data_IF_041780372608
#
_entry.id   IF_041780372608
#
_cell.length_a   1.000
_cell.length_b   1.000
_cell.length_c   1.000
_cell.angle_alpha   90.00
_cell.angle_beta   90.00
_cell.angle_gamma   90.00
#
_symmetry.space_group_name_H-M   'P 1'
#
loop_
_entity.id
_entity.type
_entity.pdbx_description
1 polymer ?
#
# COMPACT_ATOMS: atom_id res chain seq x y z
N UNK A 1 -10.00 23.75 3.90
CA UNK A 1 -10.23 23.01 3.20
C UNK A 1 -8.91 22.20 2.72
N UNK A 2 -9.01 20.73 3.26
CA UNK A 2 -8.01 19.97 2.83
C UNK A 2 -8.00 19.55 1.37
N UNK A 3 -6.82 19.60 0.41
CA UNK A 3 -6.54 19.25 -0.59
C UNK A 3 -7.27 17.69 -0.95
N UNK A 4 -8.07 17.51 -1.53
CA UNK A 4 -8.62 16.50 -1.85
C UNK A 4 -8.33 15.51 -2.86
N UNK A 5 -7.05 15.00 -3.60
CA UNK A 5 -6.84 14.66 -4.85
C UNK A 5 -8.05 13.69 -5.82
N UNK A 6 -8.89 14.29 -6.52
CA UNK A 6 -9.50 13.43 -7.55
C UNK A 6 -8.97 12.74 -8.02
N UNK A 7 -7.77 12.06 -8.13
CA UNK A 7 -6.83 10.94 -8.69
C UNK A 7 -6.14 10.53 -7.15
N UNK A 8 -5.68 9.04 -6.88
CA UNK A 8 -5.47 8.33 -6.08
C UNK A 8 -3.53 8.83 -6.48
N UNK A 9 -3.59 9.05 -7.29
CA UNK A 9 -2.26 9.02 -8.31
C UNK A 9 -1.58 10.83 -8.05
N UNK A 10 -0.64 10.89 -7.98
CA UNK A 10 -0.09 12.80 -8.11
C UNK A 10 1.26 12.27 -9.23
N UNK A 11 1.36 12.99 -10.32
CA UNK A 11 2.62 13.16 -10.68
C UNK A 11 4.01 13.68 -10.22
N UNK A 12 5.43 12.98 -10.98
CA UNK A 12 6.31 13.89 -10.27
C UNK A 12 6.78 15.44 -10.04
N UNK A 13 5.74 15.87 -11.28
CA UNK A 13 5.60 17.41 -11.52
C UNK A 13 5.31 17.79 -10.77
N UNK A 14 3.74 17.08 -10.52
CA UNK A 14 2.76 17.76 -9.41
C UNK A 14 3.92 17.55 -7.97
N UNK A 15 4.59 16.64 -7.74
CA UNK A 15 5.02 16.76 -6.42
C UNK A 15 5.95 17.93 -6.20
N UNK A 16 6.84 17.51 -7.49
CA UNK A 16 8.12 19.00 -7.81
C UNK A 16 7.43 20.57 -7.12
N UNK A 17 6.68 20.77 -7.79
CA UNK A 17 5.82 21.79 -7.38
C UNK A 17 4.78 21.82 -6.02
N UNK A 18 4.94 21.19 -5.53
CA UNK A 18 4.91 21.09 -3.43
C UNK A 18 5.28 20.59 -3.19
N UNK A 19 6.15 20.44 -3.12
CA UNK A 19 7.04 20.23 -2.32
C UNK A 19 7.80 20.58 -1.11
N UNK A 20 7.10 22.38 -0.86
CA UNK A 20 7.42 22.99 0.19
C UNK A 20 6.25 23.31 1.00
N UNK A 21 4.90 23.17 -0.04
CA UNK A 21 3.29 22.91 0.35
C UNK A 21 3.34 22.63 2.49
N UNK A 22 2.75 23.38 3.29
CA UNK A 22 3.09 22.72 4.63
C UNK A 22 1.99 22.11 4.94
N UNK A 23 1.05 21.66 4.15
CA UNK A 23 0.12 20.91 3.72
C UNK A 23 0.00 19.73 3.37
N UNK A 24 1.12 19.05 3.24
CA UNK A 24 1.56 18.22 2.36
C UNK A 24 2.51 17.11 3.11
N UNK A 25 2.53 15.91 3.43
CA UNK A 25 3.44 15.29 3.91
C UNK A 25 4.07 13.81 3.09
N UNK A 26 5.22 14.12 2.61
CA UNK A 26 5.88 12.75 1.40
C UNK A 26 6.41 11.81 2.54
N UNK A 27 6.17 10.55 2.53
CA UNK A 27 6.02 9.71 3.39
C UNK A 27 7.00 8.34 2.22
N UNK A 28 7.69 8.40 2.53
CA UNK A 28 9.00 6.99 2.05
C UNK A 28 8.97 5.94 2.59
N UNK A 29 8.15 5.28 1.74
CA UNK A 29 7.63 3.62 2.20
C UNK A 29 8.62 2.61 1.93
N UNK A 30 9.71 3.12 1.34
CA UNK A 30 10.39 1.49 0.05
C UNK A 30 10.70 0.84 1.32
N UNK A 31 10.80 -0.35 0.83
CA UNK A 31 11.23 -1.62 1.54
C UNK A 31 10.84 -2.90 0.36
N UNK A 32 10.96 -4.21 1.25
CA UNK A 32 11.89 -5.10 0.28
C UNK A 32 10.39 -6.91 0.79
N UNK A 33 9.74 -7.49 -0.16
CA UNK A 33 9.89 -8.48 0.20
C UNK A 33 10.50 -9.77 -0.48
N UNK A 34 11.75 -10.24 0.36
CA UNK A 34 12.15 -11.43 -0.16
C UNK A 34 11.37 -13.16 -0.05
N UNK A 35 11.48 -13.79 -1.32
CA UNK A 35 11.01 -14.79 -1.05
C UNK A 35 11.68 -15.95 -1.09
N UNK A 36 12.37 -17.21 0.10
CA UNK A 36 13.28 -18.26 -0.41
C UNK A 36 12.43 -19.56 -0.22
N UNK A 37 12.95 -20.38 -1.17
CA UNK A 37 12.29 -21.82 -1.31
C UNK A 37 13.05 -22.42 0.08
N UNK A 38 12.48 -22.86 1.04
CA UNK A 38 12.37 -23.57 1.98
C UNK A 38 12.40 -24.86 1.91
N UNK A 39 11.71 -25.42 0.88
CA UNK A 39 11.70 -26.73 0.19
C UNK A 39 10.53 -26.64 -0.90
N UNK A 40 10.70 -28.01 -1.36
CA UNK A 40 9.82 -27.90 -2.68
C UNK A 40 8.59 -27.81 -2.80
N UNK A 41 8.78 -26.21 -3.52
CA UNK A 41 7.35 -25.48 -4.07
C UNK A 41 6.52 -24.83 -2.70
N UNK A 42 7.37 -24.73 -1.52
CA UNK A 42 7.01 -24.03 -0.44
C UNK A 42 8.30 -23.02 -0.19
N UNK A 43 7.72 -21.89 0.28
CA UNK A 43 8.59 -20.28 0.12
C UNK A 43 7.88 -19.72 1.45
N UNK A 44 9.30 -19.41 2.12
CA UNK A 44 9.18 -18.39 3.52
C UNK A 44 9.54 -16.88 3.27
N UNK A 45 8.55 -16.11 2.90
CA UNK A 45 9.09 -14.54 2.85
C UNK A 45 9.31 -13.77 3.92
N UNK A 46 10.46 -12.45 3.15
CA UNK A 46 11.04 -12.50 4.96
C UNK A 46 10.65 -10.32 4.33
N UNK A 47 10.32 -9.89 5.18
CA UNK A 47 10.29 -8.26 4.96
C UNK A 47 11.55 -7.42 5.79
N UNK A 48 11.70 -6.77 5.25
CA UNK A 48 12.38 -5.92 5.12
C UNK A 48 12.38 -4.53 4.99
N UNK A 49 12.19 -3.25 5.66
CA UNK A 49 12.44 -1.59 5.28
C UNK A 49 13.62 -1.70 4.87
N UNK A 50 13.44 -0.20 3.76
CA UNK A 50 14.98 0.68 2.92
C UNK A 50 15.61 1.68 3.79
N UNK A 51 15.64 1.52 4.97
CA UNK A 51 16.14 2.56 5.84
C UNK A 51 17.51 3.43 5.30
N UNK A 52 18.51 2.65 5.13
CA UNK A 52 19.57 2.54 4.62
C UNK A 52 19.73 3.01 3.57
N UNK A 53 18.91 2.79 2.28
CA UNK A 53 18.35 3.13 1.02
C UNK A 53 17.82 5.25 0.85
N UNK A 54 16.92 4.68 2.24
CA UNK A 54 16.65 6.29 2.12
C UNK A 54 17.82 7.18 2.94
N UNK A 55 18.54 6.54 3.69
CA UNK A 55 19.43 7.99 4.55
C UNK A 55 20.59 8.49 2.76
N UNK A 56 20.76 7.02 2.34
CA UNK A 56 21.16 7.32 0.99
C UNK A 56 21.15 8.02 0.61
N UNK A 57 19.85 8.15 0.01
CA UNK A 57 19.05 9.68 -0.59
C UNK A 57 17.60 9.25 -1.23
N UNK A 58 16.88 10.36 -1.16
CA UNK A 58 15.65 10.01 -0.87
C UNK A 58 14.99 11.58 -1.24
N UNK A 59 13.25 11.77 -1.72
CA UNK A 59 12.74 12.92 -1.98
C UNK A 59 13.33 13.88 -1.11
N UNK A 60 13.52 15.44 -1.52
CA UNK A 60 13.25 16.17 -0.44
C UNK A 60 12.09 16.41 0.82
N UNK A 61 12.38 16.09 1.77
CA UNK A 61 11.38 16.08 2.66
C UNK A 61 10.70 15.45 3.02
N UNK A 62 11.01 14.28 2.27
CA UNK A 62 10.12 13.16 2.76
C UNK A 62 10.72 12.09 4.37
N UNK A 63 9.25 11.95 4.87
CA UNK A 63 9.76 10.91 6.22
C UNK A 63 9.79 9.81 5.85
N UNK A 64 10.76 8.88 6.60
CA UNK A 64 10.65 7.46 6.47
C UNK A 64 9.70 6.95 6.99
N UNK A 65 8.89 5.89 7.11
CA UNK A 65 8.00 4.83 7.69
C UNK A 65 8.40 3.38 6.87
N UNK A 66 8.53 2.73 8.16
CA UNK A 66 8.99 1.25 7.76
C UNK A 66 7.54 0.50 7.71
N UNK A 67 7.42 -0.14 6.60
CA UNK A 67 6.00 -0.51 7.05
C UNK A 67 5.68 -1.58 7.44
N UNK A 68 6.92 -2.70 7.63
CA UNK A 68 7.48 -3.47 8.20
C UNK A 68 6.97 -3.43 9.65
N UNK A 69 7.16 -2.65 10.13
CA UNK A 69 7.20 -2.35 11.56
C UNK A 69 6.36 -1.05 12.17
N UNK A 70 6.00 -0.16 11.19
CA UNK A 70 5.28 1.38 11.95
C UNK A 70 3.90 1.20 11.75
N UNK A 71 3.25 0.46 10.99
CA UNK A 71 1.88 0.66 10.37
C UNK A 71 1.11 -0.94 10.57
N UNK A 72 1.99 -1.71 11.40
CA UNK A 72 1.69 -3.41 11.64
C UNK A 72 1.40 -3.37 13.18
N UNK A 73 0.50 -4.48 13.03
CA UNK A 73 0.22 -5.12 15.00
C UNK A 73 1.11 -6.17 14.49
N UNK A 74 2.14 -5.98 15.73
CA UNK A 74 3.30 -7.21 15.98
C UNK A 74 2.33 -8.44 16.98
N UNK A 75 1.69 -8.39 17.43
CA UNK A 75 0.82 -9.44 18.23
C UNK A 75 -0.20 -10.16 17.88
N UNK A 76 -0.41 -9.46 16.39
CA UNK A 76 -1.57 -10.54 15.19
C UNK A 76 -0.52 -11.46 14.98
N UNK A 77 -1.49 -12.76 14.95
CA UNK A 77 -0.79 -13.82 14.44
C UNK A 77 -0.36 -14.41 13.11
N UNK A 78 -1.03 -13.25 12.37
CA UNK A 78 -0.73 -13.10 10.90
C UNK A 78 0.36 -12.00 10.86
N UNK A 79 0.98 -12.04 10.14
CA UNK A 79 2.29 -11.08 9.79
C UNK A 79 2.12 -10.10 9.06
N UNK A 80 2.53 -8.97 9.63
CA UNK A 80 1.92 -7.75 9.24
C UNK A 80 0.74 -7.24 8.59
N UNK A 81 -0.18 -7.54 9.69
CA UNK A 81 -1.43 -7.20 9.56
C UNK A 81 -1.42 -5.80 10.14
N UNK A 82 -2.70 -5.00 10.19
CA UNK A 82 -2.81 -3.50 10.16
C UNK A 82 -2.53 -3.19 11.79
N UNK A 83 -1.84 -2.26 11.58
CA UNK A 83 -2.20 -1.72 13.45
C UNK A 83 -2.99 -1.11 13.93
N UNK A 84 -3.05 -1.64 15.14
CA UNK A 84 -4.61 -0.93 16.65
C UNK A 84 -4.36 0.80 16.03
N UNK A 85 -5.27 0.98 15.79
CA UNK A 85 -5.71 2.52 16.00
C UNK A 85 -4.86 3.80 16.51
N UNK A 86 -4.76 3.15 17.79
CA UNK A 86 -4.18 4.18 18.79
C UNK A 86 -2.43 4.21 18.32
N UNK A 87 -1.95 3.21 17.93
CA UNK A 87 -0.66 2.67 17.60
C UNK A 87 -0.39 3.46 16.24
N UNK A 88 -1.51 3.05 15.43
CA UNK A 88 -1.20 3.99 13.82
C UNK A 88 -1.51 5.43 14.21
N UNK A 89 -2.07 5.87 15.10
CA UNK A 89 -2.30 7.25 14.90
C UNK A 89 -0.85 7.86 15.77
N UNK A 90 -0.47 7.10 16.75
CA UNK A 90 0.55 8.12 16.78
C UNK A 90 2.21 7.76 16.57
N UNK A 91 1.87 6.95 15.41
CA UNK A 91 2.47 6.82 14.30
C UNK A 91 2.68 7.77 13.13
N UNK A 92 1.19 8.54 12.56
CA UNK A 92 0.57 9.38 12.10
C UNK A 92 1.26 11.09 12.48
N UNK A 93 1.28 10.99 13.80
CA UNK A 93 1.27 12.17 14.49
C UNK A 93 2.86 12.00 14.81
N UNK A 94 3.72 11.68 14.89
CA UNK A 94 4.65 11.29 15.18
C UNK A 94 5.78 11.26 13.73
N UNK A 95 5.43 11.03 12.42
CA UNK A 95 5.23 11.58 11.41
C UNK A 95 4.87 12.96 10.83
N UNK A 96 4.57 13.82 11.71
CA UNK A 96 3.95 14.89 11.13
C UNK A 96 2.43 14.73 10.17
N UNK A 97 1.95 14.13 10.41
CA UNK A 97 0.61 13.35 10.02
C UNK A 97 -0.89 13.99 10.98
N UNK A 98 -1.55 14.69 10.25
CA UNK A 98 -2.91 14.95 11.29
C UNK A 98 -3.94 14.76 10.17
N UNK A 99 -4.99 14.84 10.62
CA UNK A 99 -6.09 14.82 9.81
C UNK A 99 -6.46 15.79 8.40
N UNK A 100 -5.84 16.88 8.63
CA UNK A 100 -6.06 17.50 7.54
C UNK A 100 -4.44 17.96 6.59
N UNK A 101 -3.58 16.58 7.31
CA UNK A 101 -2.57 16.25 6.36
C UNK A 101 -2.84 15.27 4.96
N UNK A 102 -2.72 16.07 3.66
CA UNK A 102 -2.68 15.35 2.70
C UNK A 102 -0.94 14.68 2.64
N UNK A 103 -1.29 13.63 2.66
CA UNK A 103 0.00 12.31 2.67
C UNK A 103 0.52 12.09 0.93
N UNK A 104 1.87 11.95 0.81
CA UNK A 104 1.82 11.87 -0.28
C UNK A 104 2.94 10.35 -0.08
N UNK A 105 2.15 8.87 -0.58
CA UNK A 105 3.26 8.08 -0.15
C UNK A 105 4.42 7.48 -1.24
N UNK A 106 5.59 7.43 -1.52
CA UNK A 106 6.34 7.09 -1.98
C UNK A 106 6.91 5.54 -1.91
N UNK A 107 7.27 4.57 -2.74
CA UNK A 107 7.90 3.61 -2.78
C UNK A 107 8.86 3.45 -4.32
N UNK A 108 10.03 2.20 -4.44
CA UNK A 108 10.68 1.83 -5.22
C UNK A 108 10.37 0.83 -5.95
N UNK A 109 9.06 0.14 -5.28
CA UNK A 109 8.53 -1.41 -5.87
C UNK A 109 7.02 -0.65 -6.68
N UNK A 110 7.10 -0.21 -7.50
CA UNK A 110 5.63 -0.07 -8.05
C UNK A 110 4.28 -0.05 -7.75
N UNK A 111 5.01 0.91 -6.70
CA UNK A 111 3.64 1.19 -5.43
C UNK A 111 2.75 0.29 -5.01
N UNK A 112 3.68 -0.65 -4.78
CA UNK A 112 3.78 -2.29 -3.52
C UNK A 112 3.18 -1.73 -2.33
N UNK A 113 4.69 -0.87 -1.72
CA UNK A 113 4.18 -0.72 0.02
C UNK A 113 3.69 0.75 0.04
N UNK A 114 3.39 1.60 -1.09
CA UNK A 114 2.88 2.92 -1.10
C UNK A 114 1.40 2.86 -1.16
N UNK A 115 0.86 2.00 -2.00
CA UNK A 115 -0.50 1.28 -1.70
C UNK A 115 -0.87 1.14 -0.34
N UNK A 116 -0.02 0.23 0.11
CA UNK A 116 -0.35 -0.19 1.24
C UNK A 116 -0.56 0.63 2.41
N UNK A 117 -0.28 1.86 2.80
CA UNK A 117 -0.09 2.88 2.88
C UNK A 117 -1.46 3.84 2.87
N UNK A 118 -1.56 4.28 1.49
CA UNK A 118 -2.26 4.33 1.31
C UNK A 118 -3.89 3.72 1.40
N UNK A 119 -3.72 2.59 1.52
CA UNK A 119 -5.39 1.68 2.11
C UNK A 119 -5.18 1.67 3.35
N UNK A 120 -4.18 1.78 4.32
CA UNK A 120 -4.48 1.54 5.45
C UNK A 120 -4.89 3.24 6.52
N UNK A 121 -4.28 4.17 5.60
CA UNK A 121 -4.62 5.81 6.06
C UNK A 121 -6.31 5.96 5.35
N UNK A 122 -6.75 5.30 4.45
CA UNK A 122 -8.26 5.02 3.82
C UNK A 122 -9.16 4.40 4.22
N UNK A 123 -8.53 3.03 5.33
CA UNK A 123 -9.09 2.28 6.21
C UNK A 123 -9.47 3.07 7.34
N UNK A 124 -8.52 4.07 7.88
CA UNK A 124 -8.74 4.68 8.88
C UNK A 124 -9.25 6.14 8.86
N UNK A 125 -10.25 6.06 7.83
CA UNK A 125 -10.48 7.45 7.61
C UNK A 125 -10.44 8.57 7.18
N UNK A 126 -8.86 8.69 6.56
CA UNK A 126 -8.15 9.73 6.59
C UNK A 126 -8.26 9.40 4.79
N UNK A 127 -9.14 10.16 3.70
CA UNK A 127 -9.26 10.65 2.32
C UNK A 127 -8.01 11.17 1.99
N UNK A 128 -7.70 12.10 2.60
CA UNK A 128 -6.26 12.92 1.40
C UNK A 128 -5.15 12.43 1.60
N UNK A 129 -4.93 11.20 0.90
CA UNK A 129 -3.90 10.82 0.19
C UNK A 129 -3.65 9.94 -1.02
N UNK A 130 -2.54 10.26 -1.83
CA UNK A 130 -2.33 9.56 -2.73
C UNK A 130 -0.72 8.65 -3.00
N UNK A 131 -0.78 8.51 -4.02
CA UNK A 131 0.72 7.45 -4.37
C UNK A 131 1.07 8.36 -5.38
N UNK A 132 2.68 8.62 -5.11
CA UNK A 132 3.39 8.90 -6.63
C UNK A 132 3.97 7.94 -7.76
N UNK A 133 3.13 8.27 -8.77
CA UNK A 133 3.15 7.79 -10.15
C UNK A 133 4.53 7.22 -10.51
N UNK A 134 5.09 6.39 -10.72
CA UNK A 134 6.43 5.48 -11.03
C UNK A 134 7.32 5.66 -9.67
N UNK A 135 6.73 6.39 -8.84
CA UNK A 135 7.81 6.47 -6.98
C UNK A 135 8.70 6.69 -7.52
N UNK A 136 9.98 6.28 -6.36
CA UNK A 136 11.39 6.68 -6.53
C UNK A 136 12.14 6.76 -8.03
N UNK A 137 11.99 5.29 -8.49
CA UNK A 137 13.05 5.21 -9.60
C UNK A 137 12.22 6.66 -10.86
N UNK A 138 11.11 6.88 -11.17
CA UNK A 138 10.99 7.52 -11.77
C UNK A 138 11.29 8.89 -11.54
N UNK A 139 11.06 9.16 -10.13
CA UNK A 139 12.29 10.48 -9.81
C UNK A 139 13.39 10.92 -10.05
N UNK A 140 13.89 9.39 -9.80
CA UNK A 140 15.45 9.52 -10.17
C UNK A 140 15.77 9.58 -11.56
N UNK A 141 14.99 8.69 -12.15
CA UNK A 141 15.14 8.51 -14.08
C UNK A 141 15.10 10.37 -14.10
N UNK A 142 13.61 10.57 -13.82
CA UNK A 142 13.81 12.02 -14.61
C UNK A 142 14.76 12.92 -14.15
N UNK A 143 16.06 12.56 -13.17
CA UNK A 143 17.02 13.47 -12.62
C UNK A 143 16.53 14.48 -11.40
N UNK A 144 15.63 14.73 -11.13
CA UNK A 144 14.93 15.40 -10.35
C UNK A 144 15.55 15.19 -8.92
N UNK A 145 15.64 16.28 -7.97
CA UNK A 145 16.57 16.92 -7.02
C UNK A 145 16.13 15.11 -5.80
N UNK A 146 17.68 14.98 -5.25
CA UNK A 146 17.46 14.07 -4.16
C UNK A 146 18.24 14.88 -2.94
N UNK A 147 18.00 14.28 -1.92
CA UNK A 147 19.07 14.61 -0.64
C UNK A 147 19.69 13.37 0.38
N UNK A 148 20.60 13.30 0.89
CA UNK A 148 20.97 12.42 2.27
C UNK A 148 20.71 12.97 3.51
N UNK A 149 20.65 11.86 4.31
CA UNK A 149 20.51 11.70 5.33
C UNK A 149 18.94 11.70 6.08
N UNK A 150 18.86 11.71 7.37
CA UNK A 150 17.32 11.97 7.70
C UNK A 150 16.18 13.15 8.36
N UNK A 151 15.30 13.17 7.31
CA UNK A 151 14.49 14.40 7.58
C UNK A 151 13.38 14.15 9.38
N UNK A 152 13.91 14.85 9.81
CA UNK A 152 12.85 15.23 11.15
C UNK A 152 11.54 15.70 10.77
N UNK A 153 10.28 14.97 11.21
CA UNK A 153 9.17 15.16 11.02
C UNK A 153 8.99 16.73 11.42
N UNK A 154 7.94 17.49 10.54
CA UNK A 154 7.52 18.76 11.34
C UNK A 154 6.61 18.59 12.45
N UNK A 155 6.51 18.81 13.47
CA UNK A 155 5.82 18.98 14.50
C UNK A 155 4.12 19.29 14.20
N UNK A 156 3.10 18.42 14.31
CA UNK A 156 1.40 18.79 14.71
C UNK A 156 1.77 19.56 15.28
N UNK A 157 0.99 21.07 15.02
CA UNK A 157 0.39 21.92 16.01
C UNK A 157 -0.39 21.34 17.18
N UNK A 158 -0.65 22.34 18.25
CA UNK A 158 -1.39 21.61 19.93
C UNK A 158 -2.85 21.13 19.12
N UNK A 159 -3.30 21.55 18.49
CA UNK A 159 -4.73 21.18 18.24
C UNK A 159 -5.26 20.08 17.18
N UNK A 160 -3.60 20.30 16.31
CA UNK A 160 -3.53 19.00 15.17
C UNK A 160 -3.35 17.40 15.62
N UNK A 161 -4.48 16.78 15.31
CA UNK A 161 -4.39 15.15 15.71
C UNK A 161 -4.32 14.37 14.66
N UNK A 162 -4.15 13.17 14.92
CA UNK A 162 -4.76 11.87 13.72
C UNK A 162 -5.99 10.82 14.49
N UNK A 163 -7.15 11.22 14.13
CA UNK A 163 -8.16 10.73 14.60
C UNK A 163 -8.61 9.61 13.75
N UNK A 164 -8.55 8.09 14.45
CA UNK A 164 -8.54 6.89 13.24
C UNK A 164 -10.02 6.99 13.63
N UNK A 165 -10.86 6.82 11.88
CA UNK A 165 -12.02 6.38 11.94
C UNK A 165 -12.77 4.89 11.13
N UNK A 166 -12.06 3.49 12.03
CA UNK A 166 -12.07 2.40 10.60
C UNK A 166 -13.37 2.03 10.38
N UNK A 167 -13.42 2.14 9.12
CA UNK A 167 -14.19 1.47 7.98
C UNK A 167 -14.03 0.36 8.08
N UNK A 168 -14.93 -0.28 8.79
CA UNK A 168 -14.92 -1.65 9.46
C UNK A 168 -15.03 -3.02 7.57
N UNK A 169 -16.13 -2.05 7.19
CA UNK A 169 -16.57 -2.67 5.86
C UNK A 169 -15.29 -3.14 5.08
N UNK A 170 -14.21 -2.77 5.04
CA UNK A 170 -13.29 -2.84 4.22
C UNK A 170 -12.60 -3.93 4.30
N UNK A 171 -12.37 -4.28 5.61
CA UNK A 171 -11.47 -5.68 6.26
C UNK A 171 -12.15 -6.61 6.45
N UNK A 172 -11.96 -7.95 6.03
CA UNK A 172 -13.05 -8.93 6.46
C UNK A 172 -11.75 -9.96 7.44
N UNK A 173 -12.33 -10.58 8.14
CA UNK A 173 -11.62 -11.85 9.09
C UNK A 173 -12.12 -12.88 8.14
N UNK A 174 -10.61 -13.73 8.15
CA UNK A 174 -10.60 -15.21 7.36
C UNK A 174 -12.58 -16.21 7.66
N UNK A 175 -13.01 -16.15 8.73
CA UNK A 175 -14.32 -16.07 9.44
C UNK A 175 -15.71 -15.62 8.56
N UNK A 176 -15.48 -14.02 8.41
CA UNK A 176 -16.33 -13.62 7.51
C UNK A 176 -16.10 -14.04 5.92
N UNK A 177 -14.88 -14.33 5.79
CA UNK A 177 -15.00 -14.86 4.01
C UNK A 177 -15.62 -16.17 3.70
N UNK A 178 -15.27 -16.73 5.26
CA UNK A 178 -15.72 -18.30 5.00
C UNK A 178 -17.30 -18.15 5.29
N UNK A 179 -17.76 -17.38 5.92
CA UNK A 179 -19.46 -17.21 6.00
C UNK A 179 -19.92 -16.49 4.32
N UNK A 180 -19.84 -15.90 3.36
CA UNK A 180 -19.89 -15.49 2.39
C UNK A 180 -19.45 -16.25 1.05
N UNK A 181 -18.75 -17.67 1.45
CA UNK A 181 -18.01 -18.67 0.47
C UNK A 181 -19.55 -19.04 -0.15
N UNK A 182 -20.02 -18.80 -1.52
CA UNK A 182 -21.04 -19.66 -2.17
C UNK A 182 -22.59 -19.20 -1.91
N UNK A 183 -22.29 -17.82 -1.57
CA UNK A 183 -23.51 -16.97 -0.96
C UNK A 183 -23.85 -15.97 -2.30
N UNK A 184 -22.88 -15.86 -3.34
CA UNK A 184 -22.70 -14.82 -4.49
C UNK A 184 -23.06 -13.37 -3.94
N UNK A 185 -23.07 -12.73 -2.67
CA UNK A 185 -23.01 -11.29 -2.27
C UNK A 185 -21.86 -11.06 -2.67
N UNK A 186 -20.41 -11.50 -2.75
CA UNK A 186 -19.46 -10.83 -3.15
C UNK A 186 -18.55 -11.45 -4.37
N UNK A 187 -17.67 -11.07 -5.04
CA UNK A 187 -16.61 -11.86 -5.84
C UNK A 187 -15.33 -12.02 -5.14
N UNK A 188 -14.98 -12.82 -4.57
CA UNK A 188 -13.28 -13.60 -4.19
C UNK A 188 -12.33 -13.16 -5.11
N UNK A 189 -11.13 -12.50 -4.99
CA UNK A 189 -10.41 -11.80 -5.72
C UNK A 189 -8.51 -12.08 -5.28
N UNK A 190 -8.29 -13.38 -5.81
CA UNK A 190 -7.12 -13.80 -4.88
C UNK A 190 -5.70 -12.81 -6.32
N UNK A 191 -4.63 -12.14 -5.85
CA UNK A 191 -3.94 -10.81 -6.17
C UNK A 191 -2.64 -11.48 -5.77
N UNK A 192 -2.28 -13.07 -5.20
CA UNK A 192 -0.64 -13.51 -5.60
C UNK A 192 -1.04 -13.98 -7.08
N UNK A 193 0.38 -14.31 -7.11
CA UNK A 193 0.87 -15.00 -8.45
C UNK A 193 0.19 -16.21 -8.90
N UNK A 194 -0.11 -16.88 -10.25
CA UNK A 194 -0.52 -17.73 -10.69
C UNK A 194 0.26 -18.81 -9.92
N UNK A 195 1.37 -19.14 -9.99
CA UNK A 195 1.74 -20.43 -9.26
C UNK A 195 1.28 -20.48 -7.54
N UNK A 196 1.37 -19.55 -6.85
CA UNK A 196 0.68 -19.14 -5.90
C UNK A 196 -1.01 -19.79 -5.69
N UNK A 197 -1.88 -19.19 -6.82
CA UNK A 197 -3.03 -19.33 -6.84
C UNK A 197 -3.45 -21.01 -7.28
N UNK A 198 -2.53 -21.72 -8.61
CA UNK A 198 -2.62 -22.92 -8.95
C UNK A 198 -2.20 -24.14 -7.70
N UNK A 199 -1.37 -23.62 -6.37
CA UNK A 199 -0.94 -24.73 -5.78
C UNK A 199 0.54 -25.16 -6.00
N UNK A 200 0.82 -24.49 -6.96
CA UNK A 200 2.82 -24.93 -7.34
C UNK A 200 3.32 -24.31 -6.32
N UNK A 201 3.31 -23.12 -6.08
CA UNK A 201 4.08 -22.39 -4.70
C UNK A 201 3.09 -22.26 -3.62
N UNK A 202 3.42 -21.89 -2.65
CA UNK A 202 2.50 -21.74 -1.23
C UNK A 202 4.09 -21.04 0.00
N UNK A 203 2.98 -20.15 0.74
CA UNK A 203 3.84 -19.62 1.94
C UNK A 203 3.56 -20.20 3.78
N UNK A 204 2.37 -21.34 3.24
CA UNK A 204 1.65 -21.58 4.24
C UNK A 204 1.58 -23.19 4.17
N UNK A 205 0.83 -24.22 5.17
CA UNK A 205 0.60 -25.45 4.94
C UNK A 205 -0.39 -25.92 3.97
N UNK A 206 -1.23 -25.25 3.19
CA UNK A 206 -1.78 -25.67 2.03
C UNK A 206 -1.48 -24.98 0.96
N UNK A 207 -1.32 -25.19 0.06
CA UNK A 207 -1.45 -24.54 -1.44
C UNK A 207 -2.89 -24.49 -2.23
N UNK A 208 -2.87 -23.60 -3.03
CA UNK A 208 -3.76 -22.98 -3.58
C UNK A 208 -4.69 -22.28 -3.40
N UNK A 209 -6.32 -22.04 -3.71
CA UNK A 209 -6.77 -21.05 -3.52
C UNK A 209 -7.92 -20.54 -2.62
N UNK A 210 -9.09 -19.95 -2.39
CA UNK A 210 -10.10 -19.97 -1.44
C UNK A 210 -10.94 -20.36 -2.61
N UNK A 211 -12.10 -21.61 -2.53
CA UNK A 211 -12.62 -21.86 -3.82
C UNK A 211 -13.95 -20.59 -4.42
N UNK A 212 -13.72 -20.36 -5.51
CA UNK A 212 -14.22 -19.65 -6.54
C UNK A 212 -13.85 -18.23 -6.22
N UNK A 213 -12.51 -18.07 -6.10
CA UNK A 213 -11.98 -16.97 -6.03
C UNK A 213 -11.22 -16.97 -7.51
N UNK A 214 -10.90 -15.73 -8.03
CA UNK A 214 -10.69 -15.14 -9.10
C UNK A 214 -9.17 -14.91 -9.10
N UNK A 215 -8.32 -15.16 -10.14
CA UNK A 215 -7.03 -15.23 -9.71
C UNK A 215 -6.86 -13.10 -10.67
N UNK A 216 -6.57 -12.80 -9.78
CA UNK A 216 -5.81 -11.24 -10.76
C UNK A 216 -5.00 -10.81 -10.24
N UNK A 217 -3.59 -11.28 -10.70
CA UNK A 217 -2.06 -10.85 -10.22
C UNK A 217 -2.22 -9.31 -9.90
N UNK A 218 -1.30 -8.79 -8.93
CA UNK A 218 -0.76 -7.27 -9.18
C UNK A 218 -0.22 -6.85 -10.16
N UNK A 219 0.34 -7.84 -11.12
CA UNK A 219 1.30 -7.34 -11.78
C UNK A 219 0.45 -7.24 -13.22
N UNK A 220 -0.76 -7.41 -13.44
CA UNK A 220 -1.64 -6.71 -14.71
C UNK A 220 -1.89 -5.63 -14.20
N UNK A 221 -1.48 -4.87 -13.07
CA UNK A 221 -1.70 -3.46 -12.76
C UNK A 221 -0.54 -2.32 -13.67
N UNK A 222 0.39 -3.14 -13.94
CA UNK A 222 1.77 -3.01 -14.18
C UNK A 222 1.86 -2.46 -15.59
N UNK A 223 2.37 -1.80 -16.64
CA UNK A 223 3.14 -1.43 -17.82
C UNK A 223 4.66 -2.00 -17.95
N UNK A 224 4.79 -2.39 -18.29
CA UNK A 224 6.23 -2.84 -19.26
C UNK A 224 7.48 -1.31 -18.51
N UNK A 225 7.23 -0.33 -17.87
CA UNK A 225 7.91 0.76 -17.77
C UNK A 225 7.89 0.92 -16.28
N UNK A 226 7.01 -0.07 -15.76
CA UNK A 226 6.61 -0.17 -14.10
C UNK A 226 5.86 1.00 -13.83
N UNK A 227 5.04 1.48 -14.33
CA UNK A 227 4.01 2.92 -13.68
C UNK A 227 2.10 2.44 -13.80
N UNK A 228 1.39 2.59 -13.38
CA UNK A 228 0.24 2.32 -12.99
C UNK A 228 -0.25 2.18 -14.41
N UNK A 229 -1.42 1.19 -15.01
CA UNK A 229 -1.48 1.37 -16.55
C UNK A 229 -3.11 2.51 -16.11
N UNK A 230 -3.31 2.91 -17.48
CA UNK A 230 -4.63 4.16 -17.24
C UNK A 230 -5.97 2.99 -16.55
N UNK A 231 -6.97 4.18 -16.03
CA UNK A 231 -8.32 3.34 -15.22
C UNK A 231 -8.93 2.63 -16.23
N UNK A 232 -8.83 3.38 -17.63
CA UNK A 232 -9.46 2.18 -18.21
C UNK A 232 -8.81 1.41 -18.59
N UNK A 233 -7.53 0.77 -19.30
CA UNK A 233 -6.71 -0.49 -18.90
C UNK A 233 -7.21 -1.35 -17.92
N UNK A 234 -6.66 -1.04 -16.42
CA UNK A 234 -7.14 -1.94 -15.49
C UNK A 234 -8.15 -2.37 -15.18
N UNK A 235 -9.93 -1.37 -15.31
CA UNK A 235 -10.76 -1.99 -16.00
C UNK A 235 -11.03 -3.40 -17.01
N UNK A 236 -10.72 -3.05 -18.30
CA UNK A 236 -10.53 -3.79 -19.57
C UNK A 236 -10.27 -5.37 -18.97
N UNK A 237 -8.87 -5.44 -17.86
CA UNK A 237 -8.23 -6.39 -17.52
C UNK A 237 -9.05 -7.20 -16.47
N UNK A 238 -9.36 -6.33 -15.34
CA UNK A 238 -10.52 -6.94 -14.41
C UNK A 238 -11.27 -7.49 -15.24
N UNK A 239 -12.29 -7.18 -15.91
CA UNK A 239 -13.35 -7.85 -16.78
C UNK A 239 -12.76 -8.89 -17.24
N UNK A 240 -11.54 -8.99 -18.04
CA UNK A 240 -10.79 -10.01 -18.56
C UNK A 240 -10.64 -11.43 -18.19
N UNK A 241 -11.06 -10.78 -16.53
CA UNK A 241 -10.51 -12.31 -15.61
C UNK A 241 -11.66 -12.22 -14.98
N UNK A 242 -12.86 -12.08 -15.36
CA UNK A 242 -14.12 -12.57 -14.99
C UNK A 242 -14.58 -11.24 -14.08
N UNK A 243 -14.09 -10.79 -13.31
CA UNK A 243 -14.62 -9.55 -12.07
C UNK A 243 -15.63 -9.00 -13.15
N UNK A 244 -16.84 -8.68 -11.98
CA UNK A 244 -17.68 -8.08 -12.30
C UNK A 244 -18.16 -6.74 -11.62
N UNK A 245 -18.30 -5.70 -12.39
CA UNK A 245 -18.16 -4.05 -11.92
C UNK A 245 -19.28 -3.93 -10.80
N UNK A 246 -20.29 -4.92 -10.69
CA UNK A 246 -21.66 -4.51 -10.34
C UNK A 246 -21.76 -5.23 -8.74
N UNK A 247 -21.02 -5.95 -8.41
CA UNK A 247 -20.36 -6.65 -7.46
C UNK A 247 -19.44 -6.55 -6.80
N UNK A 248 -19.60 -6.64 -4.96
CA UNK A 248 -19.03 -6.07 -3.90
C UNK A 248 -17.53 -7.07 -4.76
N UNK A 249 -16.37 -6.78 -4.19
CA UNK A 249 -15.17 -7.23 -4.23
C UNK A 249 -14.26 -7.62 -3.20
N UNK A 250 -13.92 -8.96 -2.50
CA UNK A 250 -13.19 -8.83 -1.34
C UNK A 250 -11.64 -9.63 -2.26
N UNK A 251 -10.71 -9.18 -1.69
CA UNK A 251 -9.33 -9.48 -2.15
C UNK A 251 -8.65 -9.83 -1.52
N UNK A 252 -7.96 -10.59 -1.19
CA UNK A 252 -6.66 -11.82 -0.56
C UNK A 252 -5.41 -11.95 -1.37
N UNK A 253 -4.51 -11.60 -0.54
CA UNK A 253 -2.68 -12.28 -0.62
C UNK A 253 -2.19 -12.93 0.05
#
# INVERSE_FOLDING_TARGET
MGFVAEDPLVSTEWLEAHLTDPGIRLVDCRGYVTTHEVAPGVDEARYRGAREEYLAGHIPGAVYLDWTRDIIDPDDPVPVQVAKPEAFARTMEASGIGDLTHVVAVDHAGGQFATRLWWVLMYYGHDAVSVLEGGWNRWVDEGRPTVPGAVRAPRLGESERFAPRPRTEWRHTAEEVLKRLGTGDCQIVDARDSAQYRGDRRRGPRGGHIPGALNVPRELFFSERGGFLSRDEIRSRLIERGVQEDRPVVAYC
#
